data_IF_254530414027
#
_entry.id   IF_254530414027
#
_cell.length_a   1.000
_cell.length_b   1.000
_cell.length_c   1.000
_cell.angle_alpha   90.00
_cell.angle_beta   90.00
_cell.angle_gamma   90.00
#
_symmetry.space_group_name_H-M   'P 1'
#
loop_
_entity.id
_entity.type
_entity.pdbx_description
1 polymer ?
#
# COMPACT_ATOMS: atom_id res chain seq x y z
N UNK A 1 27.57 0.29 -24.74
CA UNK A 1 28.28 -0.97 -24.51
C UNK A 1 27.17 -2.35 -25.23
N UNK A 2 27.44 -3.69 -25.01
CA UNK A 2 26.91 -4.77 -25.89
C UNK A 2 26.57 -5.74 -24.70
N UNK A 3 25.34 -6.37 -23.92
CA UNK A 3 25.54 -7.25 -23.17
C UNK A 3 25.55 -8.70 -23.79
N UNK A 4 25.40 -8.82 -24.78
CA UNK A 4 25.49 -9.80 -25.70
C UNK A 4 25.26 -11.75 -25.22
N UNK A 5 24.51 -11.47 -24.43
CA UNK A 5 23.95 -12.73 -23.68
C UNK A 5 22.12 -12.51 -22.65
N UNK A 6 21.64 -11.61 -22.96
CA UNK A 6 20.46 -11.57 -23.02
C UNK A 6 19.45 -12.61 -23.18
N UNK A 7 19.22 -13.55 -22.06
CA UNK A 7 18.30 -14.59 -21.53
C UNK A 7 17.21 -14.54 -20.63
N UNK A 8 16.51 -15.58 -19.50
CA UNK A 8 15.78 -15.70 -18.59
C UNK A 8 17.04 -15.72 -17.42
N UNK A 9 18.17 -16.37 -17.88
CA UNK A 9 19.25 -16.39 -16.88
C UNK A 9 19.82 -15.31 -16.26
N UNK A 10 19.64 -14.32 -17.50
CA UNK A 10 20.12 -12.91 -17.09
C UNK A 10 19.42 -12.15 -16.18
N UNK A 11 18.26 -12.48 -15.96
CA UNK A 11 17.43 -11.94 -15.31
C UNK A 11 17.30 -12.38 -13.66
N UNK A 12 17.75 -11.17 -13.02
CA UNK A 12 17.43 -11.28 -11.46
C UNK A 12 16.33 -10.11 -10.77
N UNK A 13 15.79 -10.59 -9.85
CA UNK A 13 15.02 -9.80 -8.96
C UNK A 13 15.33 -8.93 -7.48
N UNK A 14 15.17 -7.57 -7.75
CA UNK A 14 15.88 -6.91 -6.08
C UNK A 14 14.49 -7.03 -5.20
N UNK A 15 14.71 -6.70 -3.86
CA UNK A 15 13.35 -6.93 -2.87
C UNK A 15 12.20 -5.88 -3.49
N UNK A 16 12.87 -4.68 -4.30
CA UNK A 16 11.76 -3.88 -4.69
C UNK A 16 10.82 -4.15 -6.05
N UNK A 17 11.21 -5.42 -6.22
CA UNK A 17 10.39 -6.32 -7.32
C UNK A 17 10.98 -5.82 -8.34
N UNK A 18 11.96 -5.30 -8.81
CA UNK A 18 12.60 -4.74 -10.21
C UNK A 18 13.47 -5.68 -10.61
N UNK A 19 13.50 -6.37 -12.65
CA UNK A 19 14.26 -6.89 -13.31
C UNK A 19 16.03 -6.13 -13.04
N UNK A 20 17.04 -6.43 -12.43
CA UNK A 20 18.22 -6.53 -12.84
C UNK A 20 18.97 -6.82 -13.67
N UNK A 21 20.08 -6.66 -14.45
CA UNK A 21 20.53 -7.60 -15.50
C UNK A 21 21.73 -8.17 -14.61
N UNK A 22 21.61 -9.28 -15.26
CA UNK A 22 23.15 -9.74 -14.68
C UNK A 22 23.78 -11.17 -16.29
N UNK A 23 25.15 -11.99 -15.75
CA UNK A 23 25.82 -12.41 -16.98
C UNK A 23 26.54 -11.71 -17.86
N UNK A 24 27.05 -10.46 -17.25
CA UNK A 24 28.38 -10.20 -18.09
C UNK A 24 29.75 -10.41 -18.29
N UNK A 25 29.46 -11.80 -18.84
CA UNK A 25 30.51 -12.19 -19.22
C UNK A 25 31.14 -12.25 -20.44
N UNK A 26 30.10 -11.44 -21.14
CA UNK A 26 30.10 -11.34 -23.11
C UNK A 26 29.84 -9.73 -23.54
N UNK A 27 30.07 -9.11 -22.15
CA UNK A 27 29.90 -7.40 -22.10
C UNK A 27 30.73 -6.86 -23.17
N UNK A 28 30.84 -6.17 -23.59
CA UNK A 28 31.35 -5.45 -25.16
C UNK A 28 31.39 -4.06 -25.31
N UNK A 29 32.37 -3.61 -25.88
CA UNK A 29 32.52 -2.14 -26.64
C UNK A 29 31.68 -2.35 -28.03
N UNK A 30 31.11 -1.64 -28.33
CA UNK A 30 30.66 -1.38 -29.59
C UNK A 30 31.29 -0.97 -30.45
N UNK A 31 31.40 -1.96 -31.87
CA UNK A 31 32.84 -1.58 -32.79
C UNK A 31 33.87 -2.74 -32.56
N UNK A 32 34.10 -3.60 -31.04
CA UNK A 32 35.06 -4.35 -30.93
C UNK A 32 34.40 -5.95 -31.13
N UNK A 33 35.44 -7.03 -30.72
CA UNK A 33 35.27 -7.90 -31.72
C UNK A 33 34.05 -8.67 -30.36
N UNK A 34 33.59 -9.78 -30.81
CA UNK A 34 31.93 -10.40 -29.71
C UNK A 34 33.52 -11.47 -29.12
N UNK A 35 33.37 -12.07 -27.41
CA UNK A 35 33.68 -13.18 -27.48
C UNK A 35 32.57 -14.27 -28.03
N UNK A 36 33.38 -15.09 -28.12
CA UNK A 36 32.58 -16.27 -28.35
C UNK A 36 32.05 -17.09 -27.22
N UNK A 37 30.99 -17.77 -27.11
CA UNK A 37 29.81 -18.19 -26.23
C UNK A 37 30.62 -19.78 -25.95
N UNK A 38 31.77 -19.54 -25.13
CA UNK A 38 32.02 -20.94 -24.78
C UNK A 38 30.85 -22.27 -24.16
N UNK A 39 30.40 -21.53 -23.02
CA UNK A 39 29.25 -22.77 -22.40
C UNK A 39 27.99 -22.81 -23.73
N UNK A 40 27.41 -24.28 -23.91
CA UNK A 40 26.99 -24.52 -24.71
C UNK A 40 24.99 -24.22 -24.77
N UNK A 41 24.93 -24.06 -23.07
CA UNK A 41 23.47 -23.07 -23.34
C UNK A 41 23.20 -21.85 -22.96
N UNK A 42 24.76 -20.81 -23.42
CA UNK A 42 24.46 -19.80 -23.98
C UNK A 42 24.44 -19.88 -25.49
N UNK A 43 25.11 -20.39 -26.25
CA UNK A 43 25.09 -20.42 -27.85
C UNK A 43 23.77 -20.46 -28.30
N UNK A 44 22.52 -21.04 -27.95
CA UNK A 44 21.30 -20.97 -28.63
C UNK A 44 21.02 -19.46 -28.79
N UNK A 45 21.31 -18.63 -27.50
CA UNK A 45 20.99 -16.98 -27.70
C UNK A 45 21.97 -16.29 -28.43
N UNK A 46 23.50 -16.46 -29.34
CA UNK A 46 24.22 -16.20 -30.01
C UNK A 46 23.06 -15.95 -31.39
N UNK A 47 23.35 -14.60 -31.67
CA UNK A 47 22.69 -13.54 -33.35
C UNK A 47 23.00 -14.48 -34.23
N UNK A 48 21.97 -14.80 -35.20
CA UNK A 48 22.76 -15.83 -36.52
C UNK A 48 23.79 -15.02 -37.23
N UNK A 49 24.12 -13.85 -37.10
CA UNK A 49 25.91 -13.41 -37.74
C UNK A 49 26.89 -13.49 -36.97
N UNK A 50 26.58 -14.27 -36.04
CA UNK A 50 27.64 -14.46 -35.00
C UNK A 50 28.24 -15.74 -35.34
N UNK A 51 27.25 -16.51 -36.13
CA UNK A 51 27.37 -18.06 -36.15
C UNK A 51 27.96 -18.84 -37.12
N UNK A 52 28.05 -17.78 -37.84
CA UNK A 52 28.91 -17.96 -39.24
C UNK A 52 30.45 -17.32 -39.43
N UNK A 53 30.54 -16.37 -38.31
CA UNK A 53 32.22 -15.35 -38.47
C UNK A 53 32.62 -14.90 -37.48
N UNK A 54 33.68 -15.47 -36.97
CA UNK A 54 34.49 -15.46 -36.07
C UNK A 54 35.07 -14.17 -35.69
N UNK A 55 34.45 -12.81 -36.23
CA UNK A 55 34.82 -11.56 -36.31
C UNK A 55 33.96 -10.54 -36.65
N UNK A 56 32.71 -10.97 -35.98
CA UNK A 56 31.58 -9.78 -36.15
C UNK A 56 31.92 -8.96 -35.00
N UNK A 57 31.86 -7.57 -35.64
CA UNK A 57 32.00 -6.83 -35.15
C UNK A 57 30.57 -6.39 -33.81
N UNK A 58 30.75 -5.87 -32.79
CA UNK A 58 30.21 -5.29 -31.89
C UNK A 58 29.26 -4.96 -31.92
N UNK A 59 27.68 -4.87 -32.23
CA UNK A 59 26.62 -3.90 -32.77
C UNK A 59 25.42 -3.95 -31.97
N UNK A 60 25.21 -2.45 -31.28
CA UNK A 60 23.81 -2.30 -30.70
C UNK A 60 22.52 -3.68 -31.04
N UNK A 61 22.58 -3.83 -32.24
CA UNK A 61 21.43 -5.00 -32.86
C UNK A 61 21.79 -6.32 -32.17
N UNK A 62 22.41 -6.72 -31.89
CA UNK A 62 22.75 -7.66 -30.89
C UNK A 62 22.37 -8.16 -30.06
N UNK A 63 22.06 -7.06 -29.05
CA UNK A 63 21.07 -7.18 -27.57
C UNK A 63 19.60 -6.95 -28.27
N UNK A 64 19.02 -6.40 -29.13
CA UNK A 64 17.67 -6.23 -29.57
C UNK A 64 17.61 -7.83 -29.78
N UNK A 65 18.65 -8.74 -30.43
CA UNK A 65 18.18 -10.46 -30.57
C UNK A 65 18.32 -11.15 -29.26
N UNK A 66 19.00 -10.54 -28.17
CA UNK A 66 18.94 -10.91 -27.26
C UNK A 66 17.93 -10.75 -26.54
N UNK A 67 17.08 -9.54 -26.58
CA UNK A 67 15.83 -9.28 -26.24
C UNK A 67 14.92 -9.97 -26.47
N UNK A 68 14.66 -10.27 -28.03
CA UNK A 68 13.73 -11.08 -28.63
C UNK A 68 13.87 -12.93 -28.19
N UNK A 69 15.13 -13.58 -27.61
CA UNK A 69 15.02 -14.47 -27.22
C UNK A 69 14.48 -14.25 -25.63
N UNK A 70 14.89 -13.46 -24.82
CA UNK A 70 14.36 -13.22 -23.60
C UNK A 70 12.68 -13.38 -23.52
N UNK A 71 12.19 -12.20 -24.60
CA UNK A 71 10.83 -11.96 -24.58
C UNK A 71 9.71 -13.10 -24.95
N UNK A 72 10.36 -14.13 -25.90
CA UNK A 72 9.99 -15.27 -26.27
C UNK A 72 10.22 -16.04 -24.92
N UNK A 73 10.98 -16.28 -24.12
CA UNK A 73 11.46 -16.81 -23.02
C UNK A 73 10.60 -16.67 -21.95
N UNK A 74 9.63 -15.01 -21.70
CA UNK A 74 8.57 -15.13 -20.80
C UNK A 74 7.47 -15.51 -20.89
N UNK A 75 7.53 -15.65 -22.27
CA UNK A 75 5.55 -16.31 -22.60
C UNK A 75 6.14 -17.79 -22.98
N UNK A 76 6.55 -18.42 -23.31
CA UNK A 76 6.96 -19.68 -23.84
C UNK A 76 7.73 -20.81 -22.67
N UNK A 77 8.70 -20.09 -21.69
CA UNK A 77 9.96 -20.66 -20.85
C UNK A 77 11.08 -20.45 -21.79
N UNK A 78 11.76 -21.90 -21.01
CA UNK A 78 13.23 -21.74 -21.66
C UNK A 78 13.33 -21.80 -22.93
N UNK A 79 14.01 -21.39 -23.84
CA UNK A 79 14.01 -21.56 -25.33
C UNK A 79 15.29 -22.91 -25.45
N UNK A 80 14.69 -24.23 -26.32
CA UNK A 80 15.60 -25.07 -26.77
C UNK A 80 16.00 -24.87 -28.35
N UNK A 81 15.46 -24.89 -28.68
CA UNK A 81 15.61 -24.50 -30.33
C UNK A 81 15.67 -22.86 -30.88
N UNK A 82 16.71 -22.57 -31.72
CA UNK A 82 16.35 -21.05 -32.38
C UNK A 82 14.98 -20.92 -33.36
N UNK A 83 14.87 -21.97 -34.12
CA UNK A 83 13.13 -22.40 -34.59
C UNK A 83 11.98 -21.70 -33.85
N UNK A 84 12.34 -21.90 -32.68
CA UNK A 84 11.17 -21.83 -31.89
C UNK A 84 10.58 -20.02 -32.22
N UNK A 85 11.76 -19.32 -31.96
CA UNK A 85 11.35 -17.94 -32.24
C UNK A 85 10.36 -17.72 -32.99
N UNK A 86 10.08 -18.28 -34.14
CA UNK A 86 9.28 -18.02 -35.32
C UNK A 86 8.01 -18.35 -35.14
N UNK A 87 7.73 -19.20 -33.46
CA UNK A 87 6.29 -19.38 -32.81
C UNK A 87 6.12 -18.04 -32.24
N UNK A 88 4.63 -17.20 -32.57
CA UNK A 88 4.59 -15.91 -31.36
C UNK A 88 2.60 -16.62 -30.74
N UNK A 89 2.74 -17.42 -31.18
CA UNK A 89 1.21 -18.16 -30.87
C UNK A 89 0.72 -17.41 -29.06
N UNK A 90 1.96 -17.35 -28.08
CA UNK A 90 1.34 -17.13 -27.12
C UNK A 90 2.06 -15.70 -26.67
N UNK A 91 2.62 -15.06 -27.40
CA UNK A 91 2.88 -13.58 -27.54
C UNK A 91 1.37 -12.83 -27.25
N UNK A 92 1.14 -11.92 -26.57
CA UNK A 92 0.15 -10.60 -26.74
C UNK A 92 0.24 -10.11 -28.31
N UNK A 93 -1.24 -9.77 -28.97
CA UNK A 93 -1.26 -9.44 -30.05
C UNK A 93 -0.91 -8.62 -30.43
N UNK A 94 -0.56 -7.29 -29.33
CA UNK A 94 -0.06 -5.71 -29.85
C UNK A 94 1.61 -6.44 -30.00
N UNK A 95 2.16 -7.15 -29.03
CA UNK A 95 3.37 -6.99 -28.87
C UNK A 95 3.93 -7.94 -29.96
N UNK A 96 2.99 -8.95 -30.75
CA UNK A 96 3.79 -9.18 -32.00
C UNK A 96 4.68 -8.33 -32.85
N UNK A 97 3.86 -7.17 -33.48
CA UNK A 97 4.94 -6.74 -34.70
C UNK A 97 6.34 -6.29 -34.35
N UNK A 98 6.04 -5.87 -32.80
CA UNK A 98 7.91 -5.21 -32.19
C UNK A 98 8.17 -6.21 -32.30
N UNK A 99 8.15 -7.42 -31.44
CA UNK A 99 9.04 -8.57 -31.30
C UNK A 99 9.47 -9.46 -32.82
N UNK A 100 8.85 -9.37 -33.49
CA UNK A 100 9.18 -9.16 -34.95
C UNK A 100 9.90 -8.28 -35.63
N UNK A 101 10.30 -7.65 -34.83
CA UNK A 101 10.80 -6.55 -35.29
C UNK A 101 12.84 -6.70 -35.03
N UNK A 102 12.65 -7.32 -33.87
CA UNK A 102 13.92 -7.45 -33.00
C UNK A 102 14.50 -8.90 -33.28
N UNK A 103 13.43 -10.07 -33.99
CA UNK A 103 13.47 -11.26 -34.45
C UNK A 103 14.42 -11.08 -36.18
N UNK A 104 14.61 -10.04 -36.85
CA UNK A 104 14.93 -9.86 -38.01
C UNK A 104 16.85 -10.15 -38.27
N UNK A 105 16.83 -10.32 -39.52
CA UNK A 105 18.35 -10.41 -40.00
C UNK A 105 19.12 -8.90 -39.69
N UNK A 106 20.23 -8.59 -39.36
CA UNK A 106 20.69 -7.52 -38.97
C UNK A 106 20.21 -6.23 -39.83
N UNK A 107 20.38 -6.03 -40.93
CA UNK A 107 20.10 -5.17 -41.61
C UNK A 107 18.52 -4.42 -41.61
N UNK A 108 17.83 -5.44 -41.44
CA UNK A 108 16.25 -4.84 -40.98
C UNK A 108 16.31 -5.17 -39.14
N UNK A 109 16.52 -5.55 -38.66
CA UNK A 109 16.59 -5.79 -36.99
C UNK A 109 16.70 -4.12 -36.28
N UNK A 110 15.61 -3.93 -35.47
CA UNK A 110 15.22 -2.48 -35.25
C UNK A 110 16.29 -2.30 -33.91
N UNK A 111 16.37 -1.10 -33.62
CA UNK A 111 17.03 -1.03 -32.04
C UNK A 111 16.16 -1.58 -30.79
N UNK A 112 17.25 -1.24 -29.94
CA UNK A 112 16.09 -1.62 -28.61
C UNK A 112 15.57 -0.30 -28.01
N UNK A 113 15.84 0.82 -28.90
CA UNK A 113 15.49 2.25 -28.57
C UNK A 113 13.85 2.68 -29.36
N UNK A 114 13.99 1.64 -30.70
CA UNK A 114 12.85 2.27 -31.35
C UNK A 114 11.94 1.06 -30.83
N UNK A 115 12.34 -0.29 -30.65
CA UNK A 115 11.16 -1.26 -29.95
C UNK A 115 10.60 -0.08 -28.69
N UNK A 116 11.17 0.50 -28.00
CA UNK A 116 10.47 1.12 -26.97
C UNK A 116 9.79 2.00 -27.15
N UNK A 117 10.16 2.96 -27.83
CA UNK A 117 9.25 4.09 -28.67
C UNK A 117 7.94 3.98 -29.06
N UNK A 118 8.06 2.78 -29.96
CA UNK A 118 7.09 2.38 -30.60
C UNK A 118 5.86 1.54 -29.59
N UNK A 119 6.58 1.05 -28.74
CA UNK A 119 5.55 0.19 -27.94
C UNK A 119 4.88 1.24 -26.75
N UNK A 120 5.37 2.20 -26.37
CA UNK A 120 4.72 3.50 -25.84
C UNK A 120 4.01 4.33 -26.77
N UNK A 121 3.67 4.28 -28.22
CA UNK A 121 3.02 4.83 -29.03
C UNK A 121 1.04 4.96 -29.08
N UNK A 122 0.81 5.65 -28.84
CA UNK A 122 -0.82 5.57 -28.65
C UNK A 122 -1.34 4.07 -29.16
N UNK A 123 -1.62 3.52 -28.39
CA UNK A 123 -2.27 1.80 -28.23
C UNK A 123 -0.90 1.23 -28.41
N UNK A 124 0.07 1.25 -28.31
CA UNK A 124 0.92 0.38 -28.29
C UNK A 124 1.27 -0.63 -27.09
N UNK A 125 1.67 -1.65 -27.06
CA UNK A 125 1.58 -2.72 -26.09
C UNK A 125 2.23 -2.01 -24.58
N UNK A 126 2.94 -0.92 -24.57
CA UNK A 126 3.55 -0.72 -23.24
C UNK A 126 2.62 0.44 -22.72
N UNK A 127 2.08 0.77 -23.63
CA UNK A 127 1.00 1.76 -23.12
C UNK A 127 -0.32 1.35 -22.03
N UNK A 128 0.08 1.25 -21.19
CA UNK A 128 -1.02 0.60 -19.87
C UNK A 128 -0.76 1.80 -18.57
N UNK A 129 -1.66 1.27 -17.50
CA UNK A 129 -1.99 2.14 -16.49
C UNK A 129 -0.79 1.79 -15.19
N UNK A 130 -0.16 0.22 -15.04
CA UNK A 130 0.90 -0.25 -14.52
C UNK A 130 2.36 0.70 -15.12
N UNK A 131 2.35 0.80 -16.20
CA UNK A 131 4.10 0.97 -17.14
C UNK A 131 3.96 2.12 -16.47
N UNK A 132 2.97 3.34 -16.67
CA UNK A 132 2.86 4.70 -16.60
C UNK A 132 2.85 4.72 -15.09
N UNK A 133 2.65 3.79 -14.02
CA UNK A 133 3.12 4.48 -12.85
C UNK A 133 4.06 3.63 -12.40
N UNK A 134 4.37 2.49 -13.15
CA UNK A 134 6.09 2.38 -12.46
C UNK A 134 7.13 3.36 -13.43
N UNK A 135 6.85 4.27 -14.42
CA UNK A 135 7.66 5.32 -14.88
C UNK A 135 7.81 6.53 -14.00
N UNK A 136 6.31 7.43 -13.32
CA UNK A 136 6.15 7.79 -12.48
C UNK A 136 6.91 7.85 -10.93
N UNK A 137 6.98 6.21 -10.41
CA UNK A 137 6.91 5.81 -9.24
C UNK A 137 9.34 6.26 -9.30
N UNK A 138 10.05 6.00 -10.86
CA UNK A 138 10.99 5.87 -10.68
C UNK A 138 11.73 7.55 -10.58
N UNK A 139 10.47 8.23 -11.20
CA UNK A 139 10.84 9.78 -11.20
C UNK A 139 10.21 10.66 -10.27
N UNK A 140 9.79 9.91 -8.82
CA UNK A 140 8.52 10.53 -8.22
C UNK A 140 9.89 11.26 -7.27
N UNK A 141 10.72 11.13 -6.87
CA UNK A 141 11.49 12.08 -6.32
C UNK A 141 12.04 13.79 -6.78
N UNK A 142 11.78 13.63 -7.96
CA UNK A 142 11.46 14.91 -8.97
C UNK A 142 10.72 15.33 -9.33
N UNK A 143 9.50 14.98 -8.62
CA UNK A 143 8.31 15.66 -9.20
C UNK A 143 7.94 16.72 -7.71
N UNK A 144 6.71 17.81 -7.85
CA UNK A 144 6.54 18.33 -7.20
C UNK A 144 4.91 17.74 -5.98
N UNK A 145 4.55 18.50 -5.10
CA UNK A 145 3.59 17.79 -4.34
C UNK A 145 2.74 17.87 -4.88
N UNK A 146 1.97 19.22 -5.75
CA UNK A 146 0.72 18.27 -6.68
C UNK A 146 0.63 17.42 -7.41
N UNK A 147 1.90 17.03 -8.45
CA UNK A 147 1.91 16.11 -8.99
C UNK A 147 1.86 14.78 -8.15
N UNK A 148 2.52 14.41 -7.12
CA UNK A 148 2.40 13.34 -6.41
C UNK A 148 0.91 13.50 -5.81
N UNK A 149 0.16 14.48 -4.85
CA UNK A 149 -0.68 13.89 -4.73
C UNK A 149 -1.88 13.66 -5.72
N UNK A 150 -1.78 14.47 -6.89
CA UNK A 150 -2.72 13.82 -8.32
C UNK A 150 -2.11 12.41 -8.43
N UNK A 151 -1.18 12.04 -8.38
CA UNK A 151 -0.64 10.63 -8.75
C UNK A 151 -1.62 9.62 -7.94
N UNK A 152 -1.09 9.81 -6.33
CA UNK A 152 -1.34 9.03 -5.57
C UNK A 152 -3.04 9.10 -5.33
N UNK A 153 -4.00 10.03 -5.61
CA UNK A 153 -5.32 10.09 -5.63
C UNK A 153 -5.78 9.09 -6.70
N UNK A 154 -5.16 9.23 -7.95
CA UNK A 154 -5.49 8.29 -8.91
C UNK A 154 -5.09 6.52 -9.01
N UNK A 155 -3.54 6.80 -7.86
CA UNK A 155 -3.34 5.61 -7.67
C UNK A 155 -4.29 4.77 -7.53
N UNK A 156 -5.17 4.88 -6.34
CA UNK A 156 -6.45 3.85 -5.73
C UNK A 156 -7.40 3.29 -6.44
N UNK A 157 -7.52 4.09 -7.69
CA UNK A 157 -8.60 3.56 -8.43
C UNK A 157 -7.82 2.50 -9.58
N UNK A 158 -6.67 2.29 -9.61
CA UNK A 158 -5.44 0.76 -10.33
C UNK A 158 -5.41 -0.08 -9.53
N UNK A 159 -5.37 0.03 -8.08
CA UNK A 159 -3.97 -0.80 -7.49
C UNK A 159 -4.53 -2.25 -7.56
N UNK A 160 -5.96 -2.46 -7.25
CA UNK A 160 -6.37 -3.91 -7.48
C UNK A 160 -5.52 -4.89 -8.71
N UNK A 161 -5.85 -4.24 -9.93
CA UNK A 161 -5.44 -4.27 -11.46
C UNK A 161 -3.69 -5.13 -11.32
N UNK A 162 -2.89 -4.70 -10.41
CA UNK A 162 -1.55 -4.41 -10.10
C UNK A 162 -0.97 -5.88 -9.68
N UNK A 163 -0.06 -6.51 -9.76
CA UNK A 163 0.84 -7.44 -9.02
C UNK A 163 1.05 -7.44 -7.83
N UNK A 164 0.45 -8.45 -6.99
CA UNK A 164 0.32 -7.95 -5.39
C UNK A 164 1.72 -7.98 -5.09
N UNK A 165 3.00 -8.61 -5.64
CA UNK A 165 4.21 -7.62 -5.07
C UNK A 165 5.18 -6.33 -5.51
N UNK A 166 4.67 -6.49 -6.36
CA UNK A 166 5.06 -4.51 -6.96
C UNK A 166 3.93 -3.46 -6.00
N UNK A 167 2.53 -3.76 -5.45
CA UNK A 167 1.68 -3.04 -4.45
C UNK A 167 2.57 -3.19 -3.07
N UNK A 168 3.41 -4.48 -2.96
CA UNK A 168 4.24 -4.80 -1.16
C UNK A 168 5.51 -3.98 -1.60
N UNK A 169 5.88 -4.49 -2.69
CA UNK A 169 7.47 -3.73 -2.29
C UNK A 169 7.82 -2.22 -2.74
N UNK A 170 7.01 -2.04 -4.30
CA UNK A 170 7.35 -0.79 -4.59
C UNK A 170 6.91 -0.06 -4.03
N UNK A 171 5.15 0.28 -4.04
CA UNK A 171 4.06 1.25 -4.11
C UNK A 171 4.20 1.44 -2.23
N UNK A 172 4.10 0.09 -1.84
CA UNK A 172 4.10 0.77 -0.02
C UNK A 172 5.46 1.19 0.22
N UNK A 173 6.66 0.93 -0.23
CA UNK A 173 8.00 1.57 0.24
C UNK A 173 8.15 3.11 -0.08
N UNK A 174 7.43 4.01 -1.25
CA UNK A 174 7.05 4.98 -1.71
C UNK A 174 5.48 5.63 -0.69
N UNK A 175 4.87 4.63 -0.39
CA UNK A 175 3.44 5.63 0.58
C UNK A 175 4.40 5.52 2.00
N UNK A 176 5.07 4.45 2.09
CA UNK A 176 5.48 4.87 3.73
C UNK A 176 6.63 6.07 4.15
N UNK A 177 7.53 6.19 2.88
CA UNK A 177 8.38 6.97 2.69
C UNK A 177 7.69 8.69 2.82
N UNK A 178 6.57 8.65 1.60
CA UNK A 178 5.85 9.92 1.48
C UNK A 178 5.25 10.41 2.79
N UNK A 179 4.79 9.29 3.41
CA UNK A 179 3.96 9.81 5.03
C UNK A 179 4.82 10.14 6.03
N UNK A 180 6.09 9.49 6.33
CA UNK A 180 7.43 9.98 7.22
C UNK A 180 7.70 11.01 7.17
N UNK A 181 8.31 11.30 5.31
CA UNK A 181 8.54 13.07 5.52
C UNK A 181 7.61 14.23 5.09
N UNK A 182 6.53 14.07 5.98
CA UNK A 182 5.36 15.15 5.67
C UNK A 182 4.58 15.49 4.11
N UNK A 183 5.20 14.78 3.02
CA UNK A 183 4.35 14.88 2.00
C UNK A 183 2.76 14.11 2.13
N UNK A 184 2.59 13.80 3.97
CA UNK A 184 1.32 12.82 3.84
C UNK A 184 0.04 13.28 3.40
N UNK A 185 -0.34 13.04 2.53
CA UNK A 185 -1.83 12.97 1.89
C UNK A 185 -3.00 12.28 2.74
N UNK A 186 -3.93 12.27 2.96
CA UNK A 186 -4.97 11.75 3.29
C UNK A 186 -5.33 10.49 1.93
N UNK A 187 -4.76 10.41 0.75
CA UNK A 187 -4.73 8.78 -0.24
C UNK A 187 -3.73 8.07 0.07
N UNK A 188 -2.51 8.53 0.38
CA UNK A 188 -1.21 7.95 0.69
C UNK A 188 -2.03 7.29 1.75
N UNK A 189 -2.86 7.54 3.01
CA UNK A 189 -3.12 6.34 4.19
C UNK A 189 -4.72 5.66 3.34
N UNK A 190 -5.10 6.01 2.31
CA UNK A 190 -6.15 5.03 2.05
C UNK A 190 -5.25 3.85 1.19
N UNK A 191 -4.28 4.38 0.56
CA UNK A 191 -3.06 3.27 -0.26
C UNK A 191 -2.62 2.64 0.92
N UNK A 192 -1.93 3.32 2.06
CA UNK A 192 -1.28 2.30 3.05
C UNK A 192 -2.47 1.08 3.25
N UNK A 193 -3.91 1.54 3.88
CA UNK A 193 -4.50 0.50 4.59
C UNK A 193 -4.85 -0.30 3.28
N UNK A 194 -5.02 0.17 2.11
CA UNK A 194 -5.39 -1.02 0.75
C UNK A 194 -4.30 -1.86 1.05
N UNK A 195 -3.31 -1.65 0.90
CA UNK A 195 -1.63 -2.60 0.49
C UNK A 195 -1.47 -3.09 1.73
N UNK A 196 -1.84 -2.87 2.70
CA UNK A 196 -1.53 -3.28 4.20
C UNK A 196 -2.56 -4.51 4.37
N UNK A 197 -3.86 -4.89 4.15
CA UNK A 197 -4.84 -6.08 3.89
C UNK A 197 -3.87 -7.19 2.62
N UNK A 198 -2.81 -6.91 2.03
CA UNK A 198 -2.25 -7.72 1.06
C UNK A 198 -0.97 -8.44 1.75
N UNK A 199 -0.76 -7.78 2.98
CA UNK A 199 0.45 -8.30 4.18
C UNK A 199 -0.15 -9.57 4.99
N UNK A 200 1.12 -10.38 5.16
CA UNK A 200 1.16 -10.77 6.41
C UNK A 200 1.06 -10.20 7.54
N UNK A 201 0.59 -10.62 8.94
CA UNK A 201 0.95 -10.57 10.27
C UNK A 201 2.12 -9.24 10.59
N UNK A 202 3.28 -10.16 10.01
CA UNK A 202 4.57 -9.45 10.39
C UNK A 202 5.25 -8.85 9.62
N UNK A 203 4.72 -8.85 8.56
CA UNK A 203 4.78 -7.87 7.42
C UNK A 203 4.08 -6.61 7.52
N UNK A 204 2.63 -6.56 8.28
CA UNK A 204 2.15 -5.28 8.48
C UNK A 204 2.51 -4.53 10.01
N UNK A 205 2.91 -5.40 10.70
CA UNK A 205 3.58 -5.01 12.03
C UNK A 205 4.77 -4.12 11.61
N UNK A 206 5.94 -4.79 10.84
CA UNK A 206 6.91 -3.96 10.40
C UNK A 206 6.87 -2.82 9.38
N UNK A 207 5.64 -2.95 8.48
CA UNK A 207 5.53 -1.84 7.50
C UNK A 207 4.65 -0.86 7.47
N UNK A 208 3.50 -0.91 8.28
CA UNK A 208 2.61 -0.79 8.49
C UNK A 208 2.15 0.18 9.95
N UNK A 209 2.10 -0.59 11.09
CA UNK A 209 1.96 -0.31 12.02
C UNK A 209 2.67 1.06 12.53
N UNK A 210 4.64 0.84 12.07
CA UNK A 210 4.60 1.88 12.38
C UNK A 210 4.66 3.75 11.95
N UNK A 211 3.95 3.28 10.86
CA UNK A 211 3.75 4.43 9.74
C UNK A 211 1.71 5.31 10.56
N UNK A 212 1.13 4.29 10.85
CA UNK A 212 0.30 4.53 11.60
C UNK A 212 0.19 5.47 13.09
N UNK A 213 1.27 4.32 13.65
CA UNK A 213 1.31 5.09 14.83
C UNK A 213 2.06 6.62 15.10
N UNK A 214 2.96 6.51 14.32
CA UNK A 214 3.48 8.58 13.94
C UNK A 214 2.29 9.01 13.14
N UNK A 215 1.53 8.96 12.47
CA UNK A 215 0.45 9.85 12.14
C UNK A 215 -0.54 10.55 13.26
N UNK A 216 -0.49 9.46 14.18
CA UNK A 216 -1.78 9.88 15.32
C UNK A 216 -0.73 11.40 16.03
N UNK A 217 0.21 11.09 15.52
CA UNK A 217 0.86 12.68 16.32
C UNK A 217 1.30 13.33 15.22
N UNK A 218 0.34 13.62 13.58
CA UNK A 218 -0.14 14.70 13.61
C UNK A 218 -0.72 16.23 13.32
N UNK A 219 -0.81 16.79 13.49
CA UNK A 219 -1.73 18.15 13.49
C UNK A 219 -2.54 17.85 12.60
N UNK A 220 -2.67 17.51 11.44
CA UNK A 220 -3.68 17.57 10.26
C UNK A 220 -5.14 16.86 10.89
N UNK A 221 -6.25 17.30 10.85
CA UNK A 221 -7.37 17.01 11.02
C UNK A 221 -8.16 15.60 10.15
N UNK A 222 -7.95 16.29 9.23
CA UNK A 222 -7.99 15.03 7.71
C UNK A 222 -7.57 13.80 8.04
N UNK A 223 -6.25 13.71 8.15
CA UNK A 223 -5.40 12.81 8.42
C UNK A 223 -6.06 11.91 10.20
N UNK A 224 -6.23 12.65 11.04
CA UNK A 224 -6.92 12.23 12.11
C UNK A 224 -8.30 11.80 12.00
N UNK A 225 -9.31 12.05 11.26
CA UNK A 225 -10.26 11.96 11.08
C UNK A 225 -10.20 10.63 10.32
N UNK A 226 -9.78 10.53 9.21
CA UNK A 226 -9.84 9.32 8.62
C UNK A 226 -9.03 8.06 9.06
N UNK A 227 -7.98 8.37 10.28
CA UNK A 227 -7.38 6.97 11.19
C UNK A 227 -8.90 6.89 11.81
N UNK A 228 -9.10 8.19 12.82
CA UNK A 228 -10.12 7.46 13.67
C UNK A 228 -11.72 6.81 12.73
N UNK A 229 -12.01 6.81 11.90
CA UNK A 229 -13.12 6.62 11.32
C UNK A 229 -12.09 4.93 10.78
N UNK A 230 -11.30 4.61 10.30
CA UNK A 230 -10.73 3.37 10.00
C UNK A 230 -10.08 2.65 11.21
N UNK A 231 -10.45 2.87 12.46
CA UNK A 231 -9.38 2.43 13.29
C UNK A 231 -9.67 0.55 13.89
N UNK A 232 -10.85 0.21 13.01
CA UNK A 232 -11.37 -1.26 13.30
C UNK A 232 -9.83 -2.35 12.23
N UNK A 233 -9.71 -1.76 11.35
CA UNK A 233 -9.04 -2.30 10.35
C UNK A 233 -7.57 -2.26 10.17
N UNK A 234 -6.64 -1.91 11.72
CA UNK A 234 -5.58 -1.59 12.16
C UNK A 234 -5.52 -2.30 13.55
N UNK A 235 -6.10 -1.62 14.35
CA UNK A 235 -5.99 -1.99 16.09
C UNK A 235 -5.81 -2.91 15.85
N UNK A 236 -6.16 -4.06 15.54
CA UNK A 236 -5.90 -5.93 16.21
C UNK A 236 -4.23 -6.19 15.42
N UNK A 237 -3.77 -5.35 14.92
CA UNK A 237 -2.29 -5.52 14.40
C UNK A 237 -1.50 -4.45 14.91
N UNK A 238 -1.99 -4.23 16.06
CA UNK A 238 -1.30 -2.65 16.88
C UNK A 238 -1.20 -3.56 18.70
N UNK A 239 -0.11 -3.44 19.09
CA UNK A 239 0.14 -4.25 20.90
C UNK A 239 -0.33 -2.94 21.20
N UNK A 240 -1.03 -3.97 22.45
CA UNK A 240 -1.58 -3.16 23.63
C UNK A 240 -0.63 -1.93 24.01
N UNK A 241 0.88 -2.29 24.41
CA UNK A 241 1.35 -1.02 24.72
C UNK A 241 1.38 -0.12 23.93
N UNK A 242 1.51 -0.63 22.70
CA UNK A 242 1.77 0.76 21.68
C UNK A 242 0.42 1.57 21.24
N UNK A 243 -1.06 1.18 21.69
CA UNK A 243 -2.08 1.52 21.75
C UNK A 243 -2.02 2.91 23.10
N UNK A 244 -1.64 2.34 24.17
CA UNK A 244 -1.51 3.15 25.49
C UNK A 244 -0.38 4.01 25.64
N UNK A 245 0.76 3.78 25.10
CA UNK A 245 1.76 4.68 25.16
C UNK A 245 2.42 5.37 24.08
N UNK A 246 1.28 5.22 22.89
CA UNK A 246 2.47 5.90 21.22
C UNK A 246 0.55 6.69 20.62
N UNK A 247 -0.73 5.99 20.83
CA UNK A 247 -1.11 6.20 20.41
C UNK A 247 -2.86 7.24 21.00
N UNK A 248 -2.83 6.96 22.37
CA UNK A 248 -3.64 6.99 23.13
C UNK A 248 -3.66 8.36 23.68
N UNK A 249 -2.32 9.18 23.83
CA UNK A 249 -1.95 10.04 24.04
C UNK A 249 -2.54 11.13 23.14
N UNK A 250 -2.28 10.73 22.03
CA UNK A 250 -2.72 11.83 20.69
C UNK A 250 -4.38 12.03 20.66
N UNK A 251 -4.80 10.45 20.97
CA UNK A 251 -6.30 10.60 20.56
C UNK A 251 -6.89 11.00 21.38
N UNK A 252 -6.38 11.02 22.61
CA UNK A 252 -7.83 11.86 24.02
C UNK A 252 -8.09 13.23 23.51
N UNK A 253 -7.00 14.18 22.97
CA UNK A 253 -7.48 15.17 22.13
C UNK A 253 -8.33 15.50 21.15
N UNK A 254 -8.88 14.56 20.91
CA UNK A 254 -9.98 14.67 19.91
C UNK A 254 -10.96 14.64 20.93
N UNK A 255 -11.65 14.52 21.55
CA UNK A 255 -12.64 14.30 22.58
C UNK A 255 -13.08 15.62 22.65
N UNK A 256 -11.98 17.00 22.62
CA UNK A 256 -12.47 18.31 22.87
C UNK A 256 -12.04 18.60 21.29
N UNK A 257 -11.67 18.62 20.34
CA UNK A 257 -11.83 18.76 19.14
C UNK A 257 -12.77 19.80 18.94
N UNK A 258 -12.49 21.39 17.73
CA UNK A 258 -13.54 22.02 17.55
C UNK A 258 -14.41 21.78 16.70
N UNK A 259 -13.65 20.29 15.82
CA UNK A 259 -14.78 19.94 14.60
C UNK A 259 -15.53 18.71 15.28
N UNK A 260 -16.65 18.91 15.05
CA UNK A 260 -18.09 17.63 15.91
C UNK A 260 -17.78 16.45 15.38
N UNK A 261 -17.18 16.24 13.95
CA UNK A 261 -17.02 14.96 13.13
C UNK A 261 -15.79 14.41 13.89
N UNK A 262 -14.89 15.22 14.35
CA UNK A 262 -13.37 14.42 15.09
C UNK A 262 -14.21 13.93 16.88
N UNK A 263 -14.87 14.88 16.97
CA UNK A 263 -15.12 14.27 18.32
C UNK A 263 -15.90 13.20 18.59
N UNK A 264 -16.97 13.00 17.75
CA UNK A 264 -17.92 12.35 17.31
C UNK A 264 -17.06 10.74 17.02
N UNK A 265 -16.12 10.84 16.13
CA UNK A 265 -15.13 9.28 15.78
C UNK A 265 -14.51 9.08 16.43
N UNK A 266 -13.91 10.18 17.76
CA UNK A 266 -13.20 10.01 19.14
C UNK A 266 -13.61 9.11 19.95
N UNK A 267 -15.38 9.05 20.09
CA UNK A 267 -16.24 8.63 21.04
C UNK A 267 -16.24 6.97 20.24
N UNK A 268 -16.71 6.81 18.91
CA UNK A 268 -16.99 5.94 18.54
C UNK A 268 -15.57 4.83 18.20
N UNK A 269 -14.29 5.66 18.10
CA UNK A 269 -13.09 4.59 17.78
C UNK A 269 -12.92 3.92 19.58
N UNK A 270 -13.13 4.51 20.28
CA UNK A 270 -13.04 3.97 22.25
C UNK A 270 -13.56 2.29 22.00
N UNK A 271 -14.90 2.18 21.15
CA UNK A 271 -15.36 0.98 21.01
C UNK A 271 -14.23 -0.24 21.07
N UNK A 272 -13.55 0.26 19.36
CA UNK A 272 -12.43 -0.74 19.18
C UNK A 272 -11.79 -0.85 20.16
N UNK A 273 -10.96 0.12 20.65
CA UNK A 273 -10.03 0.25 22.11
C UNK A 273 -10.47 -0.38 23.46
N UNK A 274 -11.65 -0.46 24.06
CA UNK A 274 -11.74 -0.61 24.76
C UNK A 274 -11.00 -1.96 25.60
N UNK A 275 -10.94 -2.80 25.07
CA UNK A 275 -9.96 -4.32 25.04
C UNK A 275 -8.70 -3.76 25.25
N UNK A 276 -7.74 -2.68 24.65
CA UNK A 276 -6.76 -2.90 24.75
C UNK A 276 -6.54 -1.57 25.72
N UNK A 277 -7.24 -0.93 26.25
CA UNK A 277 -6.79 0.55 26.59
C UNK A 277 -6.40 -0.19 28.75
N UNK A 278 -5.48 0.45 28.94
CA UNK A 278 -5.30 0.00 30.43
C UNK A 278 -6.01 0.94 31.51
N UNK A 279 -5.85 0.21 32.56
CA UNK A 279 -7.06 1.09 33.49
C UNK A 279 -7.31 2.14 33.88
N UNK A 280 -6.19 3.04 33.69
CA UNK A 280 -5.49 4.67 33.59
C UNK A 280 -6.75 5.45 32.59
N UNK A 281 -5.94 4.78 31.28
CA UNK A 281 -6.33 5.63 30.18
C UNK A 281 -8.24 5.03 30.06
N UNK A 282 -8.36 3.82 30.35
CA UNK A 282 -10.13 3.46 30.17
C UNK A 282 -10.69 4.22 31.62
N UNK A 283 -11.01 4.09 32.66
CA UNK A 283 -11.17 4.01 33.93
C UNK A 283 -11.28 5.68 34.11
N UNK A 284 -10.27 6.13 33.67
CA UNK A 284 -9.72 7.73 34.07
C UNK A 284 -10.36 8.56 33.03
N UNK A 285 -9.27 9.04 31.94
CA UNK A 285 -9.52 9.43 31.40
C UNK A 285 -10.46 9.45 30.33
N UNK A 286 -10.66 8.20 29.70
CA UNK A 286 -12.12 8.13 28.69
C UNK A 286 -13.53 8.55 29.57
N UNK A 287 -13.42 8.21 30.95
CA UNK A 287 -14.51 8.20 31.54
C UNK A 287 -15.09 10.01 32.06
N UNK A 288 -13.73 10.65 32.54
CA UNK A 288 -13.43 12.03 32.31
C UNK A 288 -14.03 12.15 31.49
N UNK A 289 -13.71 12.85 29.99
CA UNK A 289 -13.98 12.77 28.79
C UNK A 289 -15.65 12.51 28.47
N UNK A 290 -16.02 11.09 28.08
CA UNK A 290 -16.99 10.52 27.92
C UNK A 290 -18.16 11.70 29.41
N UNK A 291 -17.94 11.65 30.41
CA UNK A 291 -18.33 13.04 31.66
C UNK A 291 -19.06 14.15 30.91
N UNK A 292 -17.83 14.65 30.77
CA UNK A 292 -18.06 15.98 29.76
C UNK A 292 -18.55 15.99 29.05
N UNK A 293 -18.65 15.79 28.09
CA UNK A 293 -19.15 15.55 26.43
C UNK A 293 -20.62 15.06 26.87
N UNK A 294 -21.05 14.27 27.61
CA UNK A 294 -22.26 14.15 28.12
C UNK A 294 -23.28 15.31 28.87
N UNK A 295 -22.02 16.23 29.38
CA UNK A 295 -22.59 17.18 30.57
C UNK A 295 -22.74 18.80 29.05
N UNK A 296 -21.50 18.44 28.40
CA UNK A 296 -21.44 19.98 27.96
C UNK A 296 -21.41 19.88 26.55
N UNK A 297 -21.12 18.90 25.36
CA UNK A 297 -21.02 19.31 24.15
C UNK A 297 -22.41 19.47 23.67
N UNK A 298 -22.34 20.35 22.87
CA UNK A 298 -23.35 21.28 22.00
C UNK A 298 -24.54 20.14 21.08
N UNK A 299 -23.88 19.30 20.42
CA UNK A 299 -24.17 18.10 19.80
C UNK A 299 -24.99 16.83 20.77
N UNK A 300 -25.94 16.72 20.27
CA UNK A 300 -27.61 16.08 20.70
C UNK A 300 -26.44 14.67 20.43
N UNK A 301 -26.45 14.24 18.64
CA UNK A 301 -26.07 13.20 18.37
C UNK A 301 -24.51 12.73 18.97
N UNK A 302 -23.88 13.93 19.01
CA UNK A 302 -22.23 12.92 20.20
C UNK A 302 -22.85 12.81 21.45
N UNK A 303 -23.31 13.13 22.35
CA UNK A 303 -23.77 12.94 23.54
C UNK A 303 -24.63 11.58 23.50
N UNK A 304 -25.98 11.19 22.42
CA UNK A 304 -26.16 10.23 22.16
C UNK A 304 -25.34 8.97 21.94
N UNK A 305 -24.04 9.14 21.17
CA UNK A 305 -23.20 8.26 20.71
C UNK A 305 -22.26 7.33 22.05
N UNK A 306 -22.27 8.59 23.02
CA UNK A 306 -20.86 8.29 24.22
C UNK A 306 -21.74 7.38 25.41
N UNK A 307 -23.04 7.69 25.36
CA UNK A 307 -23.85 6.98 25.82
C UNK A 307 -23.81 5.21 25.44
N UNK A 308 -24.36 5.36 24.12
CA UNK A 308 -24.23 4.10 22.93
C UNK A 308 -22.77 3.56 23.67
N UNK A 309 -21.65 4.38 23.67
CA UNK A 309 -20.33 3.59 23.34
C UNK A 309 -19.84 3.15 24.93
N UNK A 310 -20.28 4.55 25.58
CA UNK A 310 -20.36 3.79 27.36
C UNK A 310 -21.02 2.36 27.74
N UNK A 311 -22.33 2.39 27.18
CA UNK A 311 -23.02 0.64 27.53
C UNK A 311 -22.32 -0.33 26.79
N UNK A 312 -21.74 0.26 25.56
CA UNK A 312 -20.95 -1.13 24.70
C UNK A 312 -19.49 -1.42 25.25
N UNK A 313 -19.03 -0.68 26.06
CA UNK A 313 -17.24 -0.92 26.58
C UNK A 313 -17.95 -1.52 28.04
N UNK A 314 -18.88 -1.53 28.50
CA UNK A 314 -19.10 -1.46 30.29
C UNK A 314 -18.21 -2.57 31.23
N UNK A 315 -18.38 -4.04 29.80
CA UNK A 315 -17.54 -5.18 30.20
C UNK A 315 -15.86 -4.71 30.53
N UNK A 316 -15.69 -3.90 29.92
CA UNK A 316 -13.79 -3.22 30.25
C UNK A 316 -14.11 -2.53 31.50
N UNK A 317 -14.78 -2.12 31.94
CA UNK A 317 -14.76 -1.66 33.00
C UNK A 317 -14.76 -1.49 34.21
N UNK A 318 -14.37 -1.50 34.87
CA UNK A 318 -13.89 -1.58 36.48
C UNK A 318 -15.48 -1.24 37.13
N UNK A 319 -15.43 -2.51 38.10
CA UNK A 319 -16.59 -2.27 38.53
C UNK A 319 -17.44 -1.18 39.30
N UNK A 320 -16.19 -1.00 39.90
CA UNK A 320 -16.45 0.70 41.33
C UNK A 320 -16.74 1.82 39.71
N UNK A 321 -16.03 1.83 38.80
CA UNK A 321 -16.41 2.63 37.55
C UNK A 321 -17.82 2.76 37.30
N UNK A 322 -18.37 1.40 37.14
CA UNK A 322 -19.63 1.20 36.56
C UNK A 322 -20.79 1.76 37.47
N UNK A 323 -20.39 1.24 38.78
CA UNK A 323 -21.57 1.94 39.78
C UNK A 323 -21.42 3.45 39.77
N UNK A 324 -20.06 3.86 40.39
CA UNK A 324 -20.20 5.30 41.01
C UNK A 324 -20.26 6.33 39.97
N UNK A 325 -19.78 5.73 38.55
CA UNK A 325 -20.10 6.67 37.60
C UNK A 325 -20.92 6.67 36.20
N UNK A 326 -20.71 5.19 35.55
CA UNK A 326 -21.60 4.97 34.88
C UNK A 326 -22.92 5.22 34.77
N UNK A 327 -23.35 4.65 35.76
CA UNK A 327 -24.79 4.55 36.66
C UNK A 327 -25.45 5.89 36.94
N UNK A 328 -24.85 7.26 37.43
CA UNK A 328 -25.35 8.61 37.12
C UNK A 328 -25.11 9.22 36.31
N UNK A 329 -23.97 8.77 35.56
CA UNK A 329 -24.23 9.41 33.86
C UNK A 329 -25.42 8.70 33.12
N UNK A 330 -25.63 7.92 33.24
CA UNK A 330 -27.11 7.30 32.86
C UNK A 330 -28.04 7.79 32.81
N UNK A 331 -28.74 8.05 34.60
CA UNK A 331 -29.82 9.05 35.03
C UNK A 331 -29.61 10.19 34.41
N UNK A 332 -28.78 10.90 34.37
CA UNK A 332 -28.62 12.55 33.42
C UNK A 332 -29.11 12.18 32.77
N UNK A 333 -28.38 11.54 31.82
CA UNK A 333 -28.81 11.10 30.32
C UNK A 333 -30.37 10.87 29.98
N UNK A 334 -30.95 10.50 30.65
CA UNK A 334 -32.55 10.09 30.78
C UNK A 334 -33.06 11.32 31.20
N UNK A 335 -32.91 12.38 31.29
CA UNK A 335 -33.02 14.17 31.29
C UNK A 335 -32.09 14.99 30.40
N UNK A 336 -31.71 14.19 29.18
CA UNK A 336 -31.37 14.87 28.09
C UNK A 336 -32.61 15.50 27.37
N UNK A 337 -32.30 16.49 26.64
CA UNK A 337 -33.41 17.61 26.01
C UNK A 337 -33.26 16.67 24.37
N UNK A 338 -32.90 16.14 24.12
CA UNK A 338 -32.04 14.97 22.66
C UNK A 338 -33.27 14.14 23.19
N UNK A 339 -33.83 13.91 22.38
CA UNK A 339 -34.31 12.29 22.86
C UNK A 339 -33.82 11.48 22.44
N UNK A 340 -33.15 11.24 21.03
CA UNK A 340 -32.66 9.89 20.80
C UNK A 340 -31.68 9.57 21.78
N UNK A 341 -30.65 10.62 22.59
CA UNK A 341 -30.35 10.46 24.13
C UNK A 341 -30.67 9.61 24.96
N UNK A 342 -32.23 10.24 25.25
CA UNK A 342 -32.56 9.33 26.36
C UNK A 342 -33.01 8.20 25.87
N UNK A 343 -33.45 7.68 24.71
CA UNK A 343 -34.03 6.00 24.31
C UNK A 343 -32.90 5.55 24.02
N UNK A 344 -31.19 5.45 23.93
CA UNK A 344 -30.06 5.34 23.86
C UNK A 344 -29.29 5.00 25.14
N UNK A 345 -29.78 6.10 26.29
CA UNK A 345 -29.66 5.54 27.47
C UNK A 345 -30.50 4.51 28.13
N UNK A 346 -31.94 3.91 28.01
CA UNK A 346 -32.69 3.13 28.24
C UNK A 346 -32.57 1.86 27.26
N UNK A 347 -31.80 1.96 26.31
CA UNK A 347 -31.26 1.09 26.16
C UNK A 347 -29.88 0.26 26.67
N UNK A 348 -28.54 1.15 26.79
CA UNK A 348 -27.66 0.70 27.30
C UNK A 348 -28.06 0.50 28.91
N UNK A 349 -29.14 0.84 29.54
CA UNK A 349 -29.15 0.52 30.75
C UNK A 349 -29.96 -0.79 31.14
N UNK A 350 -30.62 -1.28 29.85
CA UNK A 350 -30.85 -2.46 29.85
C UNK A 350 -29.99 -3.59 29.06
N UNK A 351 -29.23 -3.12 28.75
CA UNK A 351 -28.01 -3.88 27.98
C UNK A 351 -26.66 -4.29 28.66
N UNK A 352 -26.99 -3.55 29.91
CA UNK A 352 -25.78 -3.56 31.33
C UNK A 352 -26.36 -3.70 32.38
N UNK A 353 -27.73 -4.05 32.45
CA UNK A 353 -28.39 -4.35 33.64
C UNK A 353 -27.94 -5.26 34.86
N UNK A 354 -27.30 -6.40 33.93
CA UNK A 354 -26.59 -7.45 34.95
C UNK A 354 -24.89 -7.35 35.85
N UNK A 355 -25.02 -6.17 35.47
CA UNK A 355 -23.58 -4.95 36.30
C UNK A 355 -23.95 -4.15 37.32
N UNK A 356 -25.35 -4.45 37.80
CA UNK A 356 -25.71 -3.66 38.68
C UNK A 356 -26.41 -4.45 39.86
N UNK A 357 -26.27 -4.14 41.02
CA UNK A 357 -27.10 -5.07 42.18
C UNK A 357 -28.63 -4.66 42.65
N UNK A 358 -29.06 -4.92 42.95
CA UNK A 358 -30.23 -4.66 43.45
C UNK A 358 -30.06 -3.55 44.40
N UNK A 359 -29.13 -3.32 45.30
CA UNK A 359 -28.84 -1.96 46.10
C UNK A 359 -28.22 -0.65 45.27
N UNK A 360 -27.96 -0.59 43.98
CA UNK A 360 -27.52 0.35 43.15
C UNK A 360 -28.81 0.63 42.27
#
# INVERSE_FOLDING_TARGET
>A
MVHGNLSLSSIYINDSSDWKLFNFEYLTNIGSSQPVKSFYSHKIYTAPELQDSNRATSDKRLDAWGLSCLIWEIFNGQLNEQAQLKNSKRLPKKLIPLYSNLNKNISQRCLIEDFLTKGQDKNGYFKNTFIDTMIFLEEIQIKDSTEKNRFFSNLNNGLESFPVYFCKNKILSFVVTSLEYGEANCHCLELLMKIGKMLNENEYQKRVTPSIIKLFASKDRSIRSKLLKEIEEYIDHTSTQAVNDQIFPYLVHGFMDSNPVIREQTVKSIFHLASKLNNQNLNEEVIKHFSRIQMKDPEGGIRTNTIICLGKIAAHLQPQTRQTVMLPLFLRSLRDPFPPSRIACIQSLLATQDFFTLQD
#
